data_IF_382055195829
#
_entry.id   IF_382055195829
#
_cell.length_a   1.000
_cell.length_b   1.000
_cell.length_c   1.000
_cell.angle_alpha   90.00
_cell.angle_beta   90.00
_cell.angle_gamma   90.00
#
_symmetry.space_group_name_H-M   'P 1'
#
loop_
_entity.id
_entity.type
_entity.pdbx_description
1 polymer ?
#
# COMPACT_ATOMS: atom_id res chain seq x y z
N UNK A 1 22.77 -13.62 -5.03
CA UNK A 1 22.27 -13.05 -4.12
C UNK A 1 20.13 -12.82 -4.33
N UNK A 2 19.76 -13.58 -4.12
CA UNK A 2 18.41 -12.74 -4.42
C UNK A 2 17.23 -13.90 -3.35
N UNK A 3 16.86 -13.28 -2.38
CA UNK A 3 16.36 -13.72 -1.47
C UNK A 3 14.69 -13.95 -2.09
N UNK A 4 14.36 -14.61 -2.62
CA UNK A 4 12.72 -15.04 -3.05
C UNK A 4 11.80 -15.33 -2.08
N UNK A 5 11.71 -13.75 -1.22
CA UNK A 5 10.90 -13.44 -0.32
C UNK A 5 9.69 -13.68 -0.52
N UNK A 6 8.83 -15.14 -0.45
CA UNK A 6 7.63 -15.80 -0.43
C UNK A 6 6.96 -14.68 0.83
N UNK A 7 6.50 -13.33 0.76
CA UNK A 7 5.81 -12.87 2.14
C UNK A 7 4.99 -11.91 0.89
N UNK A 8 3.59 -12.59 1.11
CA UNK A 8 1.97 -11.99 0.84
C UNK A 8 2.51 -10.34 0.64
N UNK A 9 2.46 -9.89 -1.09
CA UNK A 9 2.73 -8.72 -0.48
C UNK A 9 2.02 -7.87 -0.08
N UNK A 10 2.56 -6.88 1.03
CA UNK A 10 1.79 -5.59 1.87
C UNK A 10 0.66 -5.54 1.25
N UNK A 11 0.19 -4.80 1.35
CA UNK A 11 -1.01 -3.14 1.00
C UNK A 11 -0.42 -2.11 0.18
N UNK A 12 1.08 -1.75 1.08
CA UNK A 12 2.15 -0.65 0.27
C UNK A 12 2.58 -1.53 -0.94
N UNK A 13 3.41 -3.23 -0.87
CA UNK A 13 3.77 -3.32 -1.58
C UNK A 13 3.36 -3.31 -3.09
N UNK A 14 1.71 -3.56 -3.33
CA UNK A 14 0.86 -3.70 -4.26
C UNK A 14 0.14 -2.63 -4.51
N UNK A 15 0.13 -1.06 -3.56
CA UNK A 15 0.13 0.20 -4.32
C UNK A 15 1.25 0.35 -5.05
N UNK A 16 2.89 0.49 -4.26
CA UNK A 16 4.07 0.45 -5.30
C UNK A 16 4.26 -0.26 -6.46
N UNK A 17 3.81 -1.47 -6.78
CA UNK A 17 3.79 -2.18 -8.20
C UNK A 17 2.47 -1.34 -9.01
N UNK A 18 1.51 -1.29 -8.69
CA UNK A 18 0.54 -0.55 -9.34
C UNK A 18 1.06 0.58 -9.94
N UNK A 19 1.73 1.41 -9.69
CA UNK A 19 2.27 2.40 -9.91
C UNK A 19 3.67 2.19 -10.77
N UNK A 20 3.96 1.39 -11.53
CA UNK A 20 5.42 0.99 -11.83
C UNK A 20 6.30 0.67 -10.65
N UNK A 21 6.02 0.03 -9.56
CA UNK A 21 7.51 -0.21 -8.98
C UNK A 21 8.16 0.94 -8.31
N UNK A 22 7.73 1.62 -7.70
CA UNK A 22 8.65 2.76 -7.22
C UNK A 22 7.95 3.45 -6.67
N UNK A 23 8.75 3.60 -5.75
CA UNK A 23 8.18 4.14 -3.82
C UNK A 23 7.98 5.73 -4.08
N UNK A 24 8.68 6.30 -4.85
CA UNK A 24 8.85 7.52 -5.02
C UNK A 24 7.96 8.47 -6.01
N UNK A 25 7.16 7.50 -6.88
CA UNK A 25 6.50 7.73 -7.88
C UNK A 25 4.89 7.65 -7.03
N UNK A 26 4.42 6.85 -6.12
CA UNK A 26 3.94 6.41 -5.33
C UNK A 26 3.56 7.76 -4.44
N UNK A 27 4.48 8.45 -4.04
CA UNK A 27 4.67 9.42 -2.98
C UNK A 27 4.05 10.56 -3.65
N UNK A 28 4.41 10.79 -4.61
CA UNK A 28 4.30 11.76 -5.81
C UNK A 28 3.10 12.16 -6.25
N UNK A 29 2.08 10.48 -6.44
CA UNK A 29 0.74 10.76 -6.70
C UNK A 29 -0.18 10.86 -5.68
N UNK A 30 0.24 10.55 -4.09
CA UNK A 30 -0.69 10.84 -3.19
C UNK A 30 -0.43 11.72 -2.76
N UNK A 31 0.88 12.35 -3.03
CA UNK A 31 1.09 13.85 -2.18
C UNK A 31 1.83 13.62 -1.06
N UNK A 32 2.28 12.80 -0.64
CA UNK A 32 3.58 12.58 0.55
C UNK A 32 4.98 12.47 -0.11
N UNK A 33 5.86 12.74 1.18
CA UNK A 33 7.37 12.66 0.71
C UNK A 33 7.73 11.05 0.62
N UNK A 34 8.85 10.71 -0.03
CA UNK A 34 9.29 9.56 0.17
C UNK A 34 9.38 9.01 1.76
N UNK A 35 10.27 9.58 2.48
CA UNK A 35 10.35 9.22 3.62
C UNK A 35 9.07 8.64 4.30
N UNK A 36 7.92 8.93 4.02
CA UNK A 36 6.70 8.96 4.58
C UNK A 36 6.41 7.41 3.85
N UNK A 37 6.49 7.13 3.03
CA UNK A 37 6.62 5.99 2.29
C UNK A 37 7.66 4.76 2.96
N UNK A 38 9.00 5.35 2.81
CA UNK A 38 9.53 3.97 3.77
C UNK A 38 9.05 4.03 5.13
N UNK A 39 8.49 4.89 5.64
CA UNK A 39 8.07 4.59 7.49
C UNK A 39 6.87 3.38 7.53
N UNK A 40 5.75 3.68 6.60
CA UNK A 40 4.82 3.16 6.07
C UNK A 40 5.71 1.03 5.45
N UNK A 41 6.57 1.35 5.27
CA UNK A 41 6.97 -0.29 4.71
C UNK A 41 7.92 -0.62 5.70
N UNK A 42 8.63 -0.12 6.50
CA UNK A 42 9.08 -0.51 8.16
C UNK A 42 7.79 -0.61 9.05
N UNK A 43 6.96 -0.09 9.02
CA UNK A 43 5.93 -0.55 9.89
C UNK A 43 4.79 -1.59 9.89
N UNK A 44 5.06 -2.50 8.47
CA UNK A 44 4.77 -3.85 8.24
C UNK A 44 4.11 -3.51 6.80
N UNK A 45 4.20 -2.14 6.44
CA UNK A 45 3.36 -2.34 5.24
C UNK A 45 1.81 -1.82 4.73
N UNK A 46 1.36 -1.07 6.04
CA UNK A 46 -0.21 -0.93 6.30
C UNK A 46 -0.11 0.28 5.51
N UNK A 47 -1.37 0.51 4.90
CA UNK A 47 -1.88 1.95 4.05
C UNK A 47 -2.28 2.61 4.96
N UNK A 48 -2.49 4.19 5.42
CA UNK A 48 -3.27 5.33 6.25
C UNK A 48 -4.79 4.66 5.92
N UNK A 49 -5.62 5.04 6.77
CA UNK A 49 -6.82 4.76 6.76
C UNK A 49 -7.99 5.80 7.33
N UNK A 50 -7.64 6.81 6.91
CA UNK A 50 -8.48 7.96 6.98
C UNK A 50 -9.03 8.52 5.78
N UNK A 51 -10.49 8.93 5.65
CA UNK A 51 -10.96 8.82 4.71
C UNK A 51 -10.22 9.78 3.27
N UNK A 52 -9.49 10.36 3.34
CA UNK A 52 -9.02 11.48 2.45
C UNK A 52 -7.65 10.59 1.71
N UNK A 53 -7.14 9.50 3.07
CA UNK A 53 -5.89 8.65 2.44
C UNK A 53 -6.53 7.42 1.14
N UNK A 54 -7.07 6.82 1.91
CA UNK A 54 -8.03 6.06 1.37
C UNK A 54 -7.84 6.45 -0.21
N UNK A 55 -8.67 7.13 -0.29
CA UNK A 55 -9.70 7.52 -1.80
C UNK A 55 -8.13 8.09 -2.33
N UNK A 56 -7.22 9.04 -2.07
CA UNK A 56 -6.20 9.20 -2.60
C UNK A 56 -5.00 7.80 -2.85
N UNK A 57 -5.19 7.14 -2.65
CA UNK A 57 -4.20 5.62 -2.77
C UNK A 57 -4.90 4.84 -3.54
N UNK A 58 -6.79 4.53 -3.70
CA UNK A 58 -7.41 4.40 -4.65
C UNK A 58 -7.18 4.88 -5.73
N UNK A 59 -7.17 6.21 -6.27
CA UNK A 59 -7.47 7.11 -7.02
C UNK A 59 -5.66 7.05 -7.43
N UNK A 60 -4.60 6.93 -7.00
CA UNK A 60 -3.67 6.88 -7.48
C UNK A 60 -3.09 5.52 -8.37
N UNK A 61 -3.73 4.37 -7.35
CA UNK A 61 -3.13 3.44 -7.98
C UNK A 61 -3.92 1.82 -8.60
N UNK A 62 -5.57 3.02 -9.25
CA UNK A 62 -6.52 2.10 -9.65
C UNK A 62 -7.05 1.06 -9.13
N UNK A 63 -6.23 0.69 -7.68
CA UNK A 63 -6.64 -0.45 -7.36
C UNK A 63 -7.71 -0.42 -6.26
N UNK A 64 -8.82 -1.23 -6.30
CA UNK A 64 -10.28 -1.33 -5.47
C UNK A 64 -9.79 -1.19 -3.56
N UNK A 65 -10.61 -0.71 -2.84
CA UNK A 65 -10.03 -0.44 -1.38
C UNK A 65 -10.25 -2.10 -0.98
N UNK A 66 -10.45 -2.91 -1.17
CA UNK A 66 -10.40 -4.13 -0.65
C UNK A 66 -8.96 -4.91 -0.68
N UNK A 67 -8.32 -4.59 -1.85
CA UNK A 67 -7.25 -5.17 -2.37
C UNK A 67 -6.10 -4.10 -1.50
N UNK A 68 -6.77 -2.76 -1.62
CA UNK A 68 -5.79 -2.10 -0.69
C UNK A 68 -5.87 -2.16 1.04
N UNK A 69 -6.91 -2.59 1.36
CA UNK A 69 -7.24 -2.42 2.74
C UNK A 69 -7.83 -3.75 3.30
N UNK A 70 -6.91 -5.01 3.15
CA UNK A 70 -7.95 -6.10 3.52
C UNK A 70 -8.83 -6.58 4.71
N UNK A 71 -7.88 -5.79 5.91
CA UNK A 71 -7.95 -5.76 6.95
C UNK A 71 -9.57 -5.19 7.24
N UNK A 72 -10.05 -3.99 6.59
CA UNK A 72 -10.76 -3.24 6.66
C UNK A 72 -12.12 -3.40 6.03
N UNK A 73 -12.33 -4.63 4.82
CA UNK A 73 -12.79 -5.05 3.93
C UNK A 73 -12.87 -6.89 3.68
N UNK A 74 -11.82 -7.30 3.81
CA UNK A 74 -12.07 -8.65 3.97
C UNK A 74 -10.91 -8.72 5.02
N UNK A 75 -11.81 -8.75 6.55
CA UNK A 75 -11.20 -9.13 7.77
C UNK A 75 -11.09 -10.91 7.78
N UNK A 76 -9.70 -11.70 7.83
CA UNK A 76 -10.00 -12.70 8.15
C UNK A 76 -11.25 -13.23 9.00
N UNK A 77 -12.33 -13.74 8.31
CA UNK A 77 -13.35 -14.34 9.16
C UNK A 77 -12.75 -15.03 10.58
N UNK A 78 -12.96 -14.52 12.15
CA UNK A 78 -12.65 -15.06 12.82
C UNK A 78 -13.55 -16.68 13.09
N UNK A 79 -13.48 -17.72 13.22
CA UNK A 79 -13.17 -18.97 13.55
C UNK A 79 -13.72 -18.54 15.15
#
# INVERSE_FOLDING_TARGET
MINMTDRSDTPLDKAIKAVGGSQKVLAEKVGVSPQAINMLKKRGGNLPVSTEKVRKYVEATGLSREVLYPGLFNPPSAL
#
